data_IF_722902672573
#
_entry.id   IF_722902672573
#
_cell.length_a   1.000
_cell.length_b   1.000
_cell.length_c   1.000
_cell.angle_alpha   90.00
_cell.angle_beta   90.00
_cell.angle_gamma   90.00
#
_symmetry.space_group_name_H-M   'P 1'
#
loop_
_entity.id
_entity.type
_entity.pdbx_description
1 polymer ?
#
# COMPACT_ATOMS: atom_id res chain seq x y z
N UNK A 1 -11.33 -6.44 0.27
CA UNK A 1 -10.96 -6.13 -1.60
C UNK A 1 -11.97 -5.74 -1.77
N UNK A 2 -12.71 -6.93 -2.15
CA UNK A 2 -14.46 -7.47 -2.40
C UNK A 2 -15.24 -6.10 -2.28
N UNK A 3 -15.07 -6.11 -1.28
CA UNK A 3 -16.01 -4.83 -0.47
C UNK A 3 -15.60 -3.40 -0.97
N UNK A 4 -14.71 -3.02 -1.11
CA UNK A 4 -13.93 -2.00 -1.62
C UNK A 4 -14.77 -2.06 -3.43
N UNK A 5 -14.36 -2.87 -3.96
CA UNK A 5 -15.22 -2.74 -5.35
C UNK A 5 -16.92 -2.64 -5.53
N UNK A 6 -17.54 -2.64 -4.26
CA UNK A 6 -18.57 -2.74 -4.79
C UNK A 6 -19.47 -1.35 -3.91
N UNK A 7 -18.24 -0.44 -3.34
CA UNK A 7 -18.28 0.80 -3.27
C UNK A 7 -18.61 2.01 -4.46
N UNK A 8 -19.51 2.65 -4.21
CA UNK A 8 -19.84 4.15 -5.30
C UNK A 8 -18.82 4.71 -5.78
N UNK A 9 -18.19 4.97 -7.22
CA UNK A 9 -16.76 5.38 -7.45
C UNK A 9 -17.71 6.65 -8.31
N UNK A 10 -16.87 8.15 -8.55
CA UNK A 10 -15.46 7.50 -8.00
C UNK A 10 -15.19 8.05 -6.47
N UNK A 11 -14.01 7.78 -6.27
CA UNK A 11 -12.97 8.06 -5.04
C UNK A 11 -11.66 7.36 -4.68
N UNK A 12 -11.10 8.33 -4.02
CA UNK A 12 -10.00 7.60 -3.55
C UNK A 12 -9.58 7.45 -2.49
N UNK A 13 -8.20 6.33 -2.97
CA UNK A 13 -8.47 4.84 -1.77
C UNK A 13 -6.80 5.58 -1.43
N UNK A 14 -7.06 5.47 -0.45
CA UNK A 14 -6.29 5.37 0.62
C UNK A 14 -5.97 4.59 1.87
N UNK A 15 -4.80 3.71 1.59
CA UNK A 15 -4.50 2.39 2.33
C UNK A 15 -3.53 2.94 3.56
N UNK A 16 -3.78 2.64 4.51
CA UNK A 16 -3.03 2.92 5.86
C UNK A 16 -2.74 1.33 6.53
N UNK A 17 -1.65 1.56 6.93
CA UNK A 17 -1.16 0.30 7.83
C UNK A 17 -1.34 0.51 9.17
N UNK A 18 -1.80 -0.63 9.70
CA UNK A 18 -1.79 -0.70 11.13
C UNK A 18 -0.31 -0.59 12.01
N UNK A 19 -0.40 0.63 13.09
CA UNK A 19 0.64 1.06 13.50
C UNK A 19 0.14 0.75 15.22
N UNK A 20 0.56 0.29 16.16
CA UNK A 20 0.57 0.44 17.26
C UNK A 20 1.38 1.53 17.83
N UNK A 21 0.81 2.37 18.33
CA UNK A 21 1.63 3.75 18.75
C UNK A 21 1.58 3.66 19.89
N UNK A 22 3.15 3.32 21.26
CA UNK A 22 3.17 3.40 22.62
C UNK A 22 2.24 3.91 23.46
N UNK A 23 1.64 3.54 24.29
CA UNK A 23 0.97 3.89 25.26
C UNK A 23 -1.21 4.01 24.74
N UNK A 24 -1.19 3.61 23.83
CA UNK A 24 -2.84 3.56 23.18
C UNK A 24 -2.95 2.27 23.66
N UNK A 25 -4.91 2.72 23.74
CA UNK A 25 -5.37 1.25 24.19
C UNK A 25 -5.33 0.25 22.90
N UNK A 26 -5.35 0.22 21.87
CA UNK A 26 -4.79 -0.63 21.07
C UNK A 26 -2.80 -1.39 21.15
N UNK A 27 -2.19 -0.43 21.63
CA UNK A 27 -0.80 -0.78 21.59
C UNK A 27 -0.80 -1.92 22.95
N UNK A 28 -1.42 -1.45 24.11
CA UNK A 28 -1.75 -1.71 25.82
C UNK A 28 -2.70 -3.39 24.82
N UNK A 29 -3.53 -3.28 24.48
CA UNK A 29 -4.20 -4.30 24.13
C UNK A 29 -3.58 -5.54 23.40
N UNK A 30 -2.85 -5.38 22.41
CA UNK A 30 -1.98 -6.09 21.29
C UNK A 30 -0.73 -7.05 22.55
N UNK A 31 -0.21 -5.63 23.10
CA UNK A 31 0.56 -6.16 24.01
C UNK A 31 0.19 -7.48 24.84
N UNK A 32 -0.91 -7.32 25.61
CA UNK A 32 -1.70 -8.47 26.53
C UNK A 32 -2.01 -9.67 25.57
N UNK A 33 -2.46 -9.29 24.65
CA UNK A 33 -2.65 -10.64 23.91
C UNK A 33 -1.64 -11.26 22.41
N UNK A 34 0.00 -10.27 23.49
CA UNK A 34 0.68 -11.46 22.84
C UNK A 34 0.81 -11.04 21.42
N UNK A 35 0.16 -9.82 20.45
CA UNK A 35 0.45 -9.93 19.11
C UNK A 35 1.56 -9.06 18.66
N UNK A 36 2.11 -8.45 19.55
CA UNK A 36 3.36 -7.04 20.04
C UNK A 36 4.39 -8.14 20.79
N UNK A 37 5.00 -8.91 20.21
CA UNK A 37 6.01 -9.69 20.91
C UNK A 37 7.93 -9.37 20.68
N UNK A 38 7.79 -8.16 20.12
CA UNK A 38 9.13 -7.45 20.17
C UNK A 38 8.77 -5.70 19.75
N UNK A 39 9.81 -4.83 19.95
CA UNK A 39 8.95 -3.39 19.77
C UNK A 39 9.22 -3.19 18.11
N UNK A 40 9.64 -4.05 17.50
CA UNK A 40 9.35 -3.45 16.08
C UNK A 40 8.21 -4.62 15.30
N UNK A 41 7.19 -5.24 15.82
CA UNK A 41 6.13 -5.67 15.50
C UNK A 41 5.00 -4.33 15.97
N UNK A 42 5.37 -3.35 16.75
CA UNK A 42 4.55 -2.69 16.80
C UNK A 42 4.58 -1.52 16.33
N UNK A 43 5.88 -1.61 14.78
CA UNK A 43 5.42 -0.59 13.28
C UNK A 43 5.48 0.81 13.26
N UNK A 44 5.62 1.35 14.62
CA UNK A 44 5.71 2.91 15.08
C UNK A 44 6.93 3.54 14.44
N UNK A 45 7.71 2.49 14.58
CA UNK A 45 9.49 3.46 14.34
C UNK A 45 9.40 3.24 12.55
N UNK A 46 8.61 2.86 11.94
CA UNK A 46 9.00 2.89 10.40
C UNK A 46 8.26 3.62 9.98
N UNK A 47 8.74 4.28 9.05
CA UNK A 47 8.67 5.37 8.16
C UNK A 47 6.75 4.85 7.49
N UNK A 48 5.95 6.05 7.51
CA UNK A 48 4.74 5.68 6.87
C UNK A 48 4.54 5.97 5.58
N UNK A 49 5.51 5.68 4.72
CA UNK A 49 5.63 5.79 3.33
C UNK A 49 6.22 4.21 3.21
N UNK A 50 7.22 3.52 3.76
CA UNK A 50 7.90 2.37 3.57
C UNK A 50 6.89 1.12 3.63
N UNK A 51 5.99 0.87 2.93
CA UNK A 51 5.25 0.15 1.91
C UNK A 51 5.88 -1.52 2.19
N UNK A 52 6.96 -1.53 2.09
CA UNK A 52 7.83 -2.93 2.00
C UNK A 52 8.16 -3.83 3.48
N UNK A 53 8.70 -2.30 4.41
CA UNK A 53 8.68 -2.53 5.74
C UNK A 53 7.37 -3.23 6.37
N UNK A 54 6.13 -2.31 6.22
CA UNK A 54 5.16 -2.78 6.49
C UNK A 54 4.49 -3.96 6.49
N UNK A 55 4.10 -4.46 5.08
CA UNK A 55 3.73 -5.52 4.23
C UNK A 55 4.54 -6.71 5.23
N UNK A 56 5.96 -6.57 5.29
CA UNK A 56 6.17 -8.16 5.18
C UNK A 56 6.11 -8.53 6.70
N UNK A 57 5.68 -7.29 7.79
CA UNK A 57 5.32 -7.40 9.24
C UNK A 57 3.83 -8.34 9.52
N UNK A 58 3.20 -8.26 8.16
CA UNK A 58 2.25 -8.90 7.63
C UNK A 58 2.15 -10.30 7.37
N UNK A 59 2.61 -11.19 7.84
CA UNK A 59 3.23 -12.50 7.73
C UNK A 59 2.21 -13.75 6.91
N UNK A 60 0.97 -13.45 7.89
CA UNK A 60 0.09 -14.26 7.19
C UNK A 60 -0.80 -13.79 5.67
N UNK A 61 -0.68 -12.72 5.62
CA UNK A 61 -1.75 -12.06 4.70
C UNK A 61 -0.92 -11.32 3.32
N UNK A 62 0.17 -11.45 3.34
CA UNK A 62 1.42 -10.38 2.73
C UNK A 62 0.74 -10.34 1.08
N UNK A 63 0.34 -11.60 0.78
CA UNK A 63 -0.19 -11.38 -0.41
C UNK A 63 -1.29 -10.39 -0.90
N UNK A 64 -2.21 -10.60 -0.02
CA UNK A 64 -3.40 -9.80 0.05
C UNK A 64 -3.18 -8.29 0.68
N UNK A 65 -2.64 -7.78 1.68
CA UNK A 65 -1.97 -7.03 1.68
C UNK A 65 -1.21 -5.94 0.75
N UNK A 66 -0.10 -6.64 -0.18
CA UNK A 66 0.61 -6.38 -1.11
C UNK A 66 -0.89 -6.08 -1.91
N UNK A 67 -1.72 -6.50 -2.75
CA UNK A 67 -2.94 -6.20 -3.46
C UNK A 67 -3.14 -5.07 -2.86
N UNK A 68 -3.60 -4.86 -1.74
CA UNK A 68 -4.11 -3.78 -1.01
C UNK A 68 -3.76 -2.26 -1.31
N UNK A 69 -2.36 -2.43 -0.74
CA UNK A 69 -1.28 -1.64 -1.43
C UNK A 69 -1.19 -1.16 -2.68
N UNK A 70 -1.13 -2.22 -3.85
CA UNK A 70 -1.22 -1.26 -5.23
C UNK A 70 -2.64 -0.71 -5.45
N UNK A 71 -3.54 -0.81 -4.87
CA UNK A 71 -4.59 -0.91 -5.48
C UNK A 71 -4.91 1.04 -5.23
N UNK A 72 -3.94 1.64 -4.18
CA UNK A 72 -3.98 2.89 -3.72
C UNK A 72 -4.16 3.98 -4.72
N UNK A 73 -4.66 4.88 -4.65
CA UNK A 73 -4.96 5.93 -5.61
C UNK A 73 -6.62 5.92 -5.80
N UNK A 74 -6.54 6.79 -6.98
CA UNK A 74 -7.73 7.13 -7.60
C UNK A 74 -8.76 5.98 -8.12
N UNK A 75 -9.73 5.70 -7.94
CA UNK A 75 -10.79 4.50 -7.93
C UNK A 75 -11.46 4.90 -9.45
N UNK A 76 -11.63 4.69 -10.44
CA UNK A 76 -13.22 4.82 -11.38
C UNK A 76 -13.50 2.91 -11.69
N UNK A 77 -14.61 3.21 -12.88
CA UNK A 77 -14.86 1.91 -13.19
C UNK A 77 -14.18 0.45 -13.48
N UNK A 78 -13.37 1.42 -13.99
CA UNK A 78 -12.22 0.52 -14.58
C UNK A 78 -10.90 -0.03 -14.02
N UNK A 79 -10.34 0.80 -12.92
CA UNK A 79 -9.43 0.48 -12.01
C UNK A 79 -9.13 0.89 -10.65
N UNK A 80 -8.28 0.13 -9.72
CA UNK A 80 -7.86 0.78 -8.64
C UNK A 80 -6.81 1.37 -8.35
N UNK A 81 -6.17 2.68 -8.22
CA UNK A 81 -4.90 3.30 -8.47
C UNK A 81 -4.44 2.83 -10.00
N UNK A 82 -3.06 2.28 -10.36
CA UNK A 82 -2.58 1.52 -11.07
C UNK A 82 -3.15 0.13 -12.00
N UNK A 83 -4.24 -0.75 -10.94
CA UNK A 83 -4.65 -1.62 -11.18
C UNK A 83 -6.12 -1.72 -11.74
N UNK A 84 -6.07 -2.47 -13.23
CA UNK A 84 -7.07 -2.36 -14.08
C UNK A 84 -8.01 -3.45 -12.95
N UNK A 85 -9.63 -3.38 -12.98
CA UNK A 85 -10.49 -4.45 -12.89
C UNK A 85 -10.36 -5.79 -13.15
N UNK A 86 -10.04 -6.01 -14.45
CA UNK A 86 -9.64 -7.29 -14.73
C UNK A 86 -8.43 -7.85 -14.43
N UNK A 87 -7.03 -7.29 -14.17
CA UNK A 87 -6.18 -8.05 -13.01
C UNK A 87 -6.67 -7.84 -11.63
N UNK A 88 -7.02 -6.96 -10.95
CA UNK A 88 -7.26 -7.17 -9.74
C UNK A 88 -8.37 -8.30 -9.64
N UNK A 89 -9.43 -8.46 -10.58
CA UNK A 89 -9.90 -9.70 -10.55
C UNK A 89 -9.17 -11.23 -10.63
N UNK A 90 -8.21 -11.28 -11.59
CA UNK A 90 -7.73 -12.45 -11.81
C UNK A 90 -6.54 -12.41 -10.68
N UNK A 91 -6.10 -11.51 -9.87
CA UNK A 91 -5.46 -11.64 -8.91
C UNK A 91 -5.78 -12.59 -7.56
N UNK A 92 -7.49 -11.89 -7.18
CA UNK A 92 -8.56 -12.35 -6.78
C UNK A 92 -8.97 -13.71 -6.87
N UNK A 93 -8.26 -14.39 -8.17
CA UNK A 93 -9.23 -15.62 -8.24
C UNK A 93 -8.72 -16.48 -6.66
N UNK A 94 -9.62 -17.26 -6.08
CA UNK A 94 -9.52 -18.48 -5.06
C UNK A 94 -8.37 -19.08 -4.62
N UNK A 95 -8.21 -19.59 -6.23
CA UNK A 95 -6.60 -20.28 -6.06
C UNK A 95 -5.56 -19.72 -6.20
N UNK A 96 -5.50 -18.51 -6.87
CA UNK A 96 -4.18 -17.40 -6.72
C UNK A 96 -4.10 -17.39 -5.37
N UNK A 97 -5.00 -17.17 -4.72
CA UNK A 97 -4.73 -16.25 -3.37
C UNK A 97 -4.35 -18.14 -2.30
N UNK A 98 -5.14 -18.66 -2.26
CA UNK A 98 -4.48 -20.16 -1.76
C UNK A 98 -3.26 -20.33 -2.04
N UNK A 99 -2.79 -20.24 -3.44
CA UNK A 99 -1.53 -20.60 -3.91
C UNK A 99 -0.02 -19.37 -3.32
N UNK A 100 -0.70 -18.79 -3.31
CA UNK A 100 0.32 -16.87 -3.23
C UNK A 100 0.74 -17.08 -1.71
N UNK A 101 -0.67 -17.37 -0.64
CA UNK A 101 -0.77 -17.60 0.45
C UNK A 101 0.31 -18.66 1.04
N UNK A 102 0.75 -19.99 0.28
CA UNK A 102 1.61 -21.25 0.78
C UNK A 102 2.55 -20.59 0.11
N UNK A 103 2.74 -19.61 -1.17
CA UNK A 103 4.02 -19.82 -1.13
C UNK A 103 4.08 -17.76 -2.18
N UNK A 104 4.83 -17.80 -0.76
CA UNK A 104 5.23 -16.45 -0.77
C UNK A 104 5.90 -15.60 -2.07
N UNK A 105 6.92 -16.32 -1.99
CA UNK A 105 7.82 -16.39 -2.85
C UNK A 105 7.44 -15.03 -4.38
N UNK A 106 6.53 -15.02 -4.92
CA UNK A 106 5.94 -14.36 -6.32
C UNK A 106 5.47 -13.01 -5.13
N UNK A 107 4.99 -13.14 -4.48
CA UNK A 107 5.13 -11.76 -3.42
C UNK A 107 5.97 -11.27 -3.02
N UNK A 108 6.72 -12.19 -2.83
CA UNK A 108 8.49 -11.21 -2.02
C UNK A 108 9.08 -10.76 -3.17
N UNK A 109 9.22 -10.98 -4.42
CA UNK A 109 9.50 -10.70 -5.72
C UNK A 109 8.80 -9.09 -6.04
N UNK A 110 7.65 -9.22 -5.67
CA UNK A 110 6.84 -7.99 -6.73
C UNK A 110 6.59 -6.90 -5.40
N UNK A 111 6.81 -7.45 -4.03
CA UNK A 111 7.22 -6.56 -3.52
C UNK A 111 8.82 -5.55 -3.47
N UNK A 112 9.25 -6.17 -3.55
CA UNK A 112 10.96 -5.65 -4.24
C UNK A 112 10.55 -5.16 -5.30
N UNK A 113 9.95 -5.38 -6.17
CA UNK A 113 9.91 -4.47 -7.30
C UNK A 113 8.94 -3.64 -7.17
N UNK A 114 8.17 -3.14 -6.16
CA UNK A 114 7.53 -1.99 -5.46
C UNK A 114 8.21 -1.20 -4.57
N UNK A 115 9.26 -2.10 -3.92
CA UNK A 115 10.02 -1.40 -2.66
C UNK A 115 11.19 -0.81 -3.79
N UNK A 116 11.86 -0.97 -5.13
CA UNK A 116 12.83 -0.39 -5.99
C UNK A 116 11.87 0.75 -6.45
N UNK A 117 10.80 0.97 -6.94
CA UNK A 117 9.56 2.01 -7.43
C UNK A 117 9.72 2.91 -6.20
N UNK A 118 9.32 2.32 -5.14
CA UNK A 118 9.54 3.36 -4.28
C UNK A 118 10.74 4.70 -3.42
N UNK A 119 11.82 3.51 -3.76
CA UNK A 119 12.96 4.61 -3.88
C UNK A 119 13.36 5.58 -5.05
N UNK A 120 12.43 5.09 -6.09
CA UNK A 120 13.18 5.88 -7.46
C UNK A 120 12.27 6.96 -7.18
N UNK A 121 11.21 6.89 -6.66
CA UNK A 121 9.71 7.95 -6.65
C UNK A 121 10.50 8.86 -5.58
N UNK A 122 10.79 8.35 -4.59
CA UNK A 122 10.99 9.13 -3.43
C UNK A 122 12.71 10.38 -3.72
N UNK A 123 13.93 9.30 -3.72
CA UNK A 123 15.07 9.76 -4.42
C UNK A 123 15.30 10.77 -5.52
N UNK A 124 14.51 10.15 -6.90
CA UNK A 124 14.67 10.85 -8.08
C UNK A 124 13.25 11.54 -7.93
N UNK A 125 12.66 11.21 -8.27
CA UNK A 125 11.41 11.57 -9.02
C UNK A 125 10.73 12.81 -8.33
N UNK A 126 10.73 12.88 -6.99
CA UNK A 126 10.01 14.01 -5.93
C UNK A 126 11.63 14.91 -6.08
N UNK A 127 12.34 14.67 -6.10
CA UNK A 127 13.89 15.21 -6.18
C UNK A 127 13.92 16.34 -7.08
N UNK A 128 13.33 15.55 -8.05
CA UNK A 128 13.77 16.10 -9.56
C UNK A 128 12.40 17.07 -9.99
N UNK A 129 11.01 16.43 -9.40
CA UNK A 129 10.02 17.43 -9.37
C UNK A 129 10.12 19.08 -8.64
N UNK A 130 10.98 18.81 -7.52
CA UNK A 130 11.06 19.93 -6.77
C UNK A 130 12.19 21.03 -7.35
N UNK A 131 12.66 19.91 -7.74
CA UNK A 131 13.98 21.10 -9.03
C UNK A 131 13.22 22.04 -9.91
N UNK A 132 12.06 21.80 -10.45
CA UNK A 132 11.57 21.98 -11.93
C UNK A 132 11.05 23.47 -11.53
N UNK A 133 10.90 24.35 -13.10
CA UNK A 133 10.25 26.02 -12.45
C UNK A 133 8.60 25.68 -12.07
N UNK A 134 8.34 27.08 -11.04
CA UNK A 134 7.65 26.71 -10.47
C UNK A 134 5.94 26.81 -11.72
N UNK A 135 5.96 27.46 -12.35
CA UNK A 135 5.25 27.72 -13.51
C UNK A 135 4.61 25.91 -13.97
N UNK A 136 5.91 25.30 -14.23
CA UNK A 136 5.05 23.48 -14.23
C UNK A 136 4.61 23.46 -13.44
N UNK A 137 5.18 22.94 -11.70
CA UNK A 137 4.53 22.57 -10.58
C UNK A 137 2.91 22.82 -10.95
N UNK A 138 3.12 24.53 -10.84
CA UNK A 138 1.23 24.95 -10.71
C UNK A 138 0.71 24.56 -11.68
N UNK A 139 1.24 24.23 -13.04
CA UNK A 139 0.05 23.58 -14.01
C UNK A 139 0.42 22.29 -13.94
N UNK A 140 1.13 21.18 -12.92
CA UNK A 140 1.10 20.01 -13.54
C UNK A 140 0.27 19.56 -12.20
N UNK A 141 0.26 20.45 -11.00
CA UNK A 141 -0.88 20.08 -10.01
C UNK A 141 -2.13 20.15 -10.44
N UNK A 142 -2.44 21.53 -11.34
CA UNK A 142 -4.11 21.84 -11.82
C UNK A 142 -4.73 20.38 -12.64
N UNK A 143 -3.45 19.82 -13.68
CA UNK A 143 -3.81 18.88 -14.30
C UNK A 143 -4.11 17.32 -13.43
N UNK A 144 -3.02 17.52 -12.55
CA UNK A 144 -3.44 16.22 -11.51
C UNK A 144 -4.46 16.00 -11.01
N UNK A 145 -5.01 17.51 -10.27
CA UNK A 145 -5.78 17.61 -9.38
C UNK A 145 -7.12 17.96 -9.71
N UNK A 146 -6.92 18.30 -10.58
CA UNK A 146 -8.11 18.99 -11.67
C UNK A 146 -8.97 20.35 -11.18
N UNK A 147 -7.68 21.41 -10.92
CA UNK A 147 -7.93 22.10 -10.04
C UNK A 147 -7.69 23.81 -10.87
#
# INVERSE_FOLDING_TARGET
IRLLQKIPKPYFLSVNNLVFFPGTKLDQRARQDRIIKKEKDAAYQLNYWDRSAHILLKRKNQYLVLILNLMRGVVTESRFGILPNSLLNHLLQKDRVKQNLRKTFTTLLVLRVVSLYDIIRERILKTTYRSLPLSFRVWYDKVRYRV
#
